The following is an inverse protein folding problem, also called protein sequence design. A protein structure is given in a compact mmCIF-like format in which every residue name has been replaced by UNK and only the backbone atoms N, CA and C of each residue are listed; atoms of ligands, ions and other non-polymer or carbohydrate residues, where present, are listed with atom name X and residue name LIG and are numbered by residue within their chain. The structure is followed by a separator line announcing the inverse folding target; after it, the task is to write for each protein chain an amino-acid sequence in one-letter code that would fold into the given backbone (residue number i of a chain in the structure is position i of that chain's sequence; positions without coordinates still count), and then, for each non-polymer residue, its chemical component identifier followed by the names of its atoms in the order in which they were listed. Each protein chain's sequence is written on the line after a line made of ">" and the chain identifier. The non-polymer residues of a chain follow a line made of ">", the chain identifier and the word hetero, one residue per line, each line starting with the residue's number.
data_IF_712969843551
#
_entry.id   IF_712969843551
#
_cell.length_a   1.000
_cell.length_b   1.000
_cell.length_c   1.000
_cell.angle_alpha   90.00
_cell.angle_beta   90.00
_cell.angle_gamma   90.00
#
_symmetry.space_group_name_H-M   'P 1'
#
loop_
_entity.id
_entity.type
_entity.pdbx_description
1 polymer ?
#
# COMPACT_ATOMS: atom_id res chain seq x y z
N UNK A 1 -36.98 -14.76 -12.18
CA UNK A 1 -36.17 -13.62 -12.76
C UNK A 1 -34.71 -13.02 -12.06
N UNK A 2 -33.69 -13.73 -12.19
CA UNK A 2 -32.74 -13.23 -11.05
C UNK A 2 -32.33 -11.78 -11.37
N UNK A 3 -32.29 -10.94 -10.12
CA UNK A 3 -31.83 -10.12 -10.07
C UNK A 3 -30.39 -9.95 -9.54
N UNK A 4 -29.91 -8.37 -10.80
CA UNK A 4 -28.41 -8.34 -11.06
C UNK A 4 -28.11 -8.24 -9.48
N UNK A 5 -27.28 -8.39 -9.55
CA UNK A 5 -26.06 -8.23 -7.97
C UNK A 5 -25.82 -6.75 -8.22
N UNK A 6 -26.19 -5.72 -7.06
CA UNK A 6 -25.87 -4.42 -7.02
C UNK A 6 -24.62 -3.75 -7.26
N UNK A 7 -24.73 -3.52 -8.33
CA UNK A 7 -23.14 -3.19 -9.01
C UNK A 7 -22.66 -1.72 -8.46
N UNK A 8 -21.41 -1.43 -7.52
CA UNK A 8 -20.67 -0.34 -6.75
C UNK A 8 -19.60 -0.86 -5.77
N UNK A 9 -19.28 0.09 -5.74
CA UNK A 9 -17.86 0.28 -4.18
C UNK A 9 -18.65 0.62 -3.28
N UNK A 10 -18.28 0.09 -1.72
CA UNK A 10 -18.60 0.54 -0.34
C UNK A 10 -17.26 0.93 0.25
N UNK A 11 -17.53 2.31 0.56
CA UNK A 11 -16.54 2.74 2.17
C UNK A 11 -17.22 1.78 2.76
N UNK A 12 -15.88 0.94 3.87
CA UNK A 12 -16.12 0.70 5.08
C UNK A 12 -15.01 1.10 5.95
N UNK A 13 -15.70 1.51 7.10
CA UNK A 13 -15.04 1.97 8.17
C UNK A 13 -14.51 0.94 9.45
N UNK A 14 -13.44 0.50 9.47
CA UNK A 14 -13.34 -0.26 10.39
C UNK A 14 -12.10 0.58 11.39
N UNK A 15 -11.53 -0.68 12.45
CA UNK A 15 -10.45 -0.25 13.20
C UNK A 15 -9.39 0.35 12.74
N UNK A 16 -8.69 -0.27 11.41
CA UNK A 16 -7.82 -0.22 10.62
C UNK A 16 -8.02 1.44 9.78
N UNK A 17 -8.83 2.23 9.78
CA UNK A 17 -9.41 3.09 8.91
C UNK A 17 -10.73 2.77 8.41
N UNK A 18 -10.53 3.90 6.97
CA UNK A 18 -11.52 3.97 5.96
C UNK A 18 -10.95 3.19 4.89
N UNK A 19 -12.36 2.11 4.47
CA UNK A 19 -11.45 1.17 3.05
C UNK A 19 -12.29 1.43 1.95
N UNK A 20 -11.83 1.48 0.98
CA UNK A 20 -12.73 1.18 -0.33
C UNK A 20 -13.20 -0.62 -0.37
N UNK A 21 -14.42 -0.99 -0.99
CA UNK A 21 -14.32 -2.81 -0.86
C UNK A 21 -15.89 -2.39 -1.72
N UNK A 22 -15.29 -3.16 -3.25
CA UNK A 22 -16.30 -4.10 -3.70
C UNK A 22 -17.70 -4.63 -3.37
N UNK A 23 -18.51 -4.25 -4.20
CA UNK A 23 -19.98 -5.01 -3.76
C UNK A 23 -19.89 -6.41 -4.39
N UNK A 24 -19.27 -6.43 -5.70
CA UNK A 24 -19.23 -7.79 -6.39
C UNK A 24 -17.53 -7.76 -6.89
N UNK A 25 -17.13 -9.21 -6.56
CA UNK A 25 -15.16 -9.49 -7.00
C UNK A 25 -15.31 -9.51 -8.40
N UNK A 26 -16.23 -9.17 -9.63
CA UNK A 26 -16.05 -8.35 -11.05
C UNK A 26 -16.00 -6.82 -10.78
N UNK A 27 -15.62 -6.32 -9.92
CA UNK A 27 -15.68 -4.77 -9.71
C UNK A 27 -13.90 -4.35 -9.33
N UNK A 28 -13.39 -5.53 -9.16
CA UNK A 28 -12.37 -5.70 -8.03
C UNK A 28 -10.98 -5.33 -9.60
N UNK A 29 -10.15 -3.86 -9.46
CA UNK A 29 -9.13 -3.87 -10.48
C UNK A 29 -8.53 -4.68 -10.62
N UNK A 30 -7.76 -5.17 -11.49
CA UNK A 30 -6.42 -5.95 -11.99
C UNK A 30 -5.71 -5.88 -11.12
N UNK A 31 -5.18 -4.27 -10.95
CA UNK A 31 -4.50 -3.79 -10.43
C UNK A 31 -4.40 -3.66 -8.45
N UNK A 32 -5.42 -4.03 -8.33
CA UNK A 32 -5.26 -4.34 -6.81
C UNK A 32 -4.60 -4.97 -6.25
N UNK A 33 -3.87 -4.88 -5.13
CA UNK A 33 -2.96 -5.62 -4.07
C UNK A 33 -3.96 -6.39 -3.05
N UNK A 34 -3.58 -7.51 -2.88
CA UNK A 34 -4.68 -7.97 -1.94
C UNK A 34 -3.85 -8.09 -0.71
N UNK A 35 -4.85 -7.78 0.50
CA UNK A 35 -4.19 -8.03 1.87
C UNK A 35 -3.27 -9.03 2.40
N UNK A 36 -2.14 -8.61 2.87
CA UNK A 36 -1.16 -10.24 3.37
C UNK A 36 -1.67 -10.41 4.78
N UNK A 37 -1.51 -11.99 4.42
CA UNK A 37 -1.94 -12.42 6.00
C UNK A 37 -0.68 -12.19 6.97
N UNK A 38 -1.11 -11.64 8.21
CA UNK A 38 0.27 -11.35 9.02
C UNK A 38 0.61 -12.52 9.96
N UNK A 39 1.89 -12.22 10.20
CA UNK A 39 2.75 -13.19 10.61
C UNK A 39 2.28 -13.73 11.92
N UNK A 40 1.92 -14.59 12.33
CA UNK A 40 1.71 -14.74 13.93
C UNK A 40 2.84 -14.13 14.83
N UNK A 41 2.45 -13.76 16.32
CA UNK A 41 3.36 -12.97 16.82
C UNK A 41 4.40 -14.30 17.48
N UNK A 42 4.37 -15.59 17.50
CA UNK A 42 4.81 -16.66 18.31
C UNK A 42 5.40 -17.28 17.09
N UNK A 43 5.40 -16.97 15.98
CA UNK A 43 6.50 -17.08 15.11
C UNK A 43 7.54 -15.89 14.72
N UNK A 44 7.45 -15.18 15.48
CA UNK A 44 8.14 -13.84 15.25
C UNK A 44 8.65 -13.55 16.42
N UNK A 45 9.83 -13.91 17.11
CA UNK A 45 10.48 -14.18 18.54
C UNK A 45 11.16 -12.82 18.45
N UNK A 46 11.76 -12.41 17.20
CA UNK A 46 12.75 -11.00 16.77
C UNK A 46 11.95 -9.91 15.77
N UNK A 47 12.30 -8.44 15.68
CA UNK A 47 11.77 -7.76 14.54
C UNK A 47 12.25 -8.52 13.10
N UNK A 48 11.73 -8.69 12.42
CA UNK A 48 11.95 -9.02 10.78
C UNK A 48 13.13 -8.02 10.07
N UNK A 49 12.75 -6.63 10.64
CA UNK A 49 14.16 -5.83 10.42
C UNK A 49 15.19 -5.68 10.40
N UNK A 50 15.23 -5.11 11.77
CA UNK A 50 16.63 -5.03 12.77
C UNK A 50 17.46 -6.07 13.29
N UNK A 51 16.19 -7.33 13.39
CA UNK A 51 16.63 -8.70 13.86
C UNK A 51 16.77 -8.48 15.71
N UNK A 52 16.27 -7.44 16.21
CA UNK A 52 16.84 -6.96 17.71
C UNK A 52 15.33 -7.61 18.13
N UNK A 53 15.20 -8.83 19.61
CA UNK A 53 14.44 -9.72 20.58
C UNK A 53 13.35 -8.62 20.86
N UNK A 54 12.29 -9.28 20.71
CA UNK A 54 10.97 -8.52 21.62
C UNK A 54 11.47 -9.31 22.80
N UNK A 55 10.67 -7.83 23.85
CA UNK A 55 10.87 -8.31 24.99
C UNK A 55 9.49 -7.04 25.76
N UNK A 56 9.11 -7.04 26.84
CA UNK A 56 8.04 -6.20 27.75
C UNK A 56 8.34 -4.41 26.90
N UNK A 57 9.26 -3.81 26.13
CA UNK A 57 9.69 -2.83 26.30
C UNK A 57 9.70 -2.49 25.00
N UNK A 58 10.13 -3.28 24.11
CA UNK A 58 10.39 -3.60 22.05
C UNK A 58 8.79 -4.15 22.11
N UNK A 59 7.93 -3.99 21.81
CA UNK A 59 6.77 -4.28 21.15
C UNK A 59 6.45 -4.83 19.70
N UNK A 60 5.79 -5.39 19.30
CA UNK A 60 5.50 -6.43 18.14
C UNK A 60 4.52 -5.56 17.42
N UNK A 61 4.98 -4.78 16.11
CA UNK A 61 3.71 -4.43 15.32
C UNK A 61 3.76 -4.98 13.60
N UNK A 62 2.64 -5.05 13.14
CA UNK A 62 2.55 -6.06 11.91
C UNK A 62 2.64 -4.71 10.57
N UNK A 63 3.67 -4.68 9.95
CA UNK A 63 2.69 -3.80 8.50
C UNK A 63 1.94 -4.45 7.62
N UNK A 64 1.07 -3.64 7.61
CA UNK A 64 -0.40 -3.28 7.03
C UNK A 64 0.06 -4.17 5.32
N UNK A 65 1.28 -3.51 4.49
CA UNK A 65 1.55 -3.27 3.28
C UNK A 65 1.87 -4.85 2.88
N UNK A 66 2.66 -6.21 4.05
CA UNK A 66 4.20 -7.32 3.64
C UNK A 66 3.08 -8.29 4.81
N UNK A 67 2.51 -7.80 6.19
CA UNK A 67 2.34 -8.63 6.98
C UNK A 67 3.20 -9.25 8.73
N UNK A 68 4.86 -8.84 7.96
CA UNK A 68 5.74 -9.04 8.97
C UNK A 68 5.54 -8.13 9.61
N UNK A 69 6.35 -8.88 10.62
CA UNK A 69 6.31 -8.19 12.87
C UNK A 69 7.54 -7.06 12.70
N UNK A 70 8.06 -6.44 12.79
CA UNK A 70 8.50 -5.25 13.29
C UNK A 70 8.08 -4.29 14.84
N UNK A 71 9.50 -3.85 15.08
CA UNK A 71 9.51 -3.09 16.16
C UNK A 71 9.05 -1.41 15.80
N UNK A 72 8.83 -0.82 17.08
CA UNK A 72 8.31 0.55 17.04
C UNK A 72 8.91 1.47 16.05
N UNK A 73 10.61 1.36 16.00
CA UNK A 73 11.21 1.78 15.46
C UNK A 73 11.44 1.53 13.67
N UNK A 74 11.43 0.16 13.24
CA UNK A 74 11.47 -0.56 12.02
C UNK A 74 9.91 0.46 11.55
N UNK A 75 8.80 0.40 12.07
CA UNK A 75 7.70 0.21 11.68
C UNK A 75 6.72 1.56 12.03
N UNK A 76 7.18 3.23 12.00
CA UNK A 76 7.12 3.84 12.56
C UNK A 76 6.26 5.30 11.73
N UNK A 77 6.27 4.48 10.06
CA UNK A 77 5.58 5.57 9.22
C UNK A 77 3.75 5.37 9.66
N UNK A 78 3.44 5.73 8.73
CA UNK A 78 2.33 5.28 8.13
C UNK A 78 1.27 6.40 7.19
N UNK A 79 0.93 5.46 5.82
CA UNK A 79 0.99 5.91 4.16
C UNK A 79 -0.62 5.34 3.96
N UNK A 80 -1.36 6.30 3.43
CA UNK A 80 -2.36 4.96 2.71
C UNK A 80 -1.40 4.48 1.76
N UNK A 81 -2.56 3.51 1.30
CA UNK A 81 -2.03 1.81 0.33
C UNK A 81 -3.48 2.15 -0.33
N UNK A 82 -3.50 2.85 -1.63
CA UNK A 82 -4.56 2.85 -2.87
C UNK A 82 -4.84 1.74 -3.53
N UNK A 83 -3.30 1.21 -4.07
CA UNK A 83 -3.68 -0.13 -3.88
C UNK A 83 -4.18 -1.12 -3.64
N UNK A 84 -4.40 -1.43 -2.12
CA UNK A 84 -4.74 -1.89 -1.18
C UNK A 84 -6.38 -1.38 -0.54
N UNK A 85 -6.91 -0.75 -1.42
CA UNK A 85 -8.18 0.41 -1.34
C UNK A 85 -8.26 1.07 0.44
N UNK A 86 -6.97 0.88 1.23
CA UNK A 86 -6.72 1.77 2.29
C UNK A 86 -6.46 3.43 1.84
N UNK A 87 -7.82 4.19 2.09
CA UNK A 87 -7.56 5.44 2.29
C UNK A 87 -7.00 6.59 3.27
N UNK A 88 -7.17 6.03 4.77
CA UNK A 88 -6.44 6.43 5.65
C UNK A 88 -5.46 5.70 5.76
N UNK A 89 -4.34 6.55 6.34
CA UNK A 89 -2.96 6.15 6.65
C UNK A 89 -2.59 5.10 7.84
N UNK A 90 -1.93 4.28 6.70
CA UNK A 90 -1.54 2.89 7.72
C UNK A 90 -0.20 2.46 7.61
N UNK A 91 0.08 1.67 8.97
CA UNK A 91 1.36 1.54 9.74
C UNK A 91 2.65 0.83 8.65
N UNK A 92 3.35 0.92 8.06
CA UNK A 92 4.64 -0.08 7.66
C UNK A 92 5.70 0.49 7.92
N UNK A 93 6.24 -0.92 7.95
CA UNK A 93 7.72 -0.94 7.80
C UNK A 93 8.55 -0.23 7.03
N UNK A 94 10.00 0.13 7.54
CA UNK A 94 10.55 0.89 6.78
C UNK A 94 10.66 0.75 5.39
N UNK A 95 11.17 -0.47 4.84
CA UNK A 95 10.90 -0.96 3.34
C UNK A 95 10.03 -0.65 2.50
N UNK A 96 8.65 -0.78 2.96
CA UNK A 96 7.08 -1.12 2.86
C UNK A 96 6.86 0.66 2.34
N UNK A 97 7.14 1.35 3.39
CA UNK A 97 6.80 3.14 3.81
C UNK A 97 7.97 3.75 2.49
N UNK A 98 8.92 3.04 2.42
CA UNK A 98 9.54 3.85 0.81
C UNK A 98 9.30 3.32 -0.25
N UNK A 99 8.48 2.23 -0.35
CA UNK A 99 8.26 2.01 -1.48
C UNK A 99 6.66 2.49 -1.85
N UNK A 100 5.85 2.41 -0.69
CA UNK A 100 4.65 3.06 -0.77
C UNK A 100 4.57 4.98 -1.13
N UNK A 101 5.66 5.27 -0.48
CA UNK A 101 5.98 6.90 -0.34
C UNK A 101 6.10 6.77 -1.81
N UNK A 102 7.05 6.26 -2.86
CA UNK A 102 7.18 6.51 -4.21
C UNK A 102 5.58 5.95 -4.87
N UNK A 103 5.20 4.86 -4.46
CA UNK A 103 3.74 4.82 -5.28
C UNK A 103 2.73 6.15 -5.06
N UNK A 104 3.22 6.33 -4.03
CA UNK A 104 2.09 7.23 -3.41
C UNK A 104 2.44 8.69 -4.28
N UNK A 105 3.43 8.71 -4.47
CA UNK A 105 3.77 10.16 -5.80
C UNK A 105 2.94 9.94 -7.10
N UNK A 106 3.32 9.01 -7.58
CA UNK A 106 2.77 8.30 -9.10
C UNK A 106 1.08 8.88 -8.96
N UNK A 107 1.01 8.40 -7.52
CA UNK A 107 -0.87 8.25 -7.73
C UNK A 107 -1.09 9.71 -7.17
N UNK A 108 -0.79 10.46 -7.11
CA UNK A 108 -0.80 12.23 -6.50
C UNK A 108 -0.56 12.78 -7.48
N UNK A 109 0.63 12.84 -8.34
CA UNK A 109 0.72 13.39 -9.34
C UNK A 109 0.68 13.03 -11.04
N UNK A 110 0.97 12.02 -11.45
CA UNK A 110 0.87 11.50 -12.56
C UNK A 110 -0.08 10.47 -12.78
N UNK A 111 -0.93 9.93 -11.32
CA UNK A 111 -2.76 9.60 -12.30
C UNK A 111 -3.90 10.32 -12.85
N UNK A 112 -3.49 11.88 -12.33
CA UNK A 112 -4.24 12.26 -12.76
C UNK A 112 -4.06 13.25 -14.66
N UNK A 113 -2.75 13.35 -14.25
CA UNK A 113 -2.82 13.51 -15.64
C UNK A 113 -2.63 12.51 -16.91
N UNK A 114 -2.69 11.19 -16.39
CA UNK A 114 -3.23 9.87 -17.05
C UNK A 114 -4.60 10.12 -17.54
N UNK A 115 -5.48 9.98 -16.34
CA UNK A 115 -6.76 10.33 -16.36
C UNK A 115 -7.42 11.08 -17.27
N UNK A 116 -6.76 12.55 -17.03
CA UNK A 116 -7.33 13.59 -18.37
C UNK A 116 -6.45 13.13 -19.57
N UNK A 117 -6.23 12.16 -19.81
CA UNK A 117 -5.57 11.80 -21.49
C UNK A 117 -3.80 11.80 -21.93
N UNK A 118 -3.29 12.72 -21.05
CA UNK A 118 -2.25 13.04 -20.91
C UNK A 118 -1.42 11.47 -21.32
N UNK A 119 -0.35 12.02 -22.51
CA UNK A 119 0.99 10.67 -22.83
C UNK A 119 1.87 10.72 -22.29
N UNK A 120 2.01 9.74 -21.69
CA UNK A 120 3.86 9.50 -21.42
C UNK A 120 4.41 9.17 -22.18
N UNK A 121 5.69 9.97 -22.09
CA UNK A 121 6.80 9.51 -23.06
C UNK A 121 8.04 9.40 -21.66
N UNK A 122 8.99 7.97 -22.44
CA UNK A 122 9.63 7.16 -21.33
C UNK A 122 10.88 8.07 -22.75
N UNK A 123 11.89 8.56 -22.23
CA UNK A 123 13.06 8.33 -22.09
C UNK A 123 14.12 8.19 -22.24
N UNK A 124 14.80 7.21 -22.78
CA UNK A 124 16.21 6.16 -22.61
C UNK A 124 16.83 6.29 -22.15
N UNK A 125 17.68 7.91 -21.56
CA UNK A 125 18.84 8.36 -20.85
C UNK A 125 18.70 8.56 -19.43
N UNK A 126 19.38 7.30 -19.23
CA UNK A 126 20.62 7.01 -17.98
C UNK A 126 20.31 7.62 -16.42
N UNK A 127 21.12 6.25 -16.00
CA UNK A 127 21.00 5.74 -14.53
C UNK A 127 19.23 5.37 -13.61
N UNK A 128 19.77 4.37 -13.25
CA UNK A 128 18.69 3.24 -11.98
C UNK A 128 18.51 3.97 -11.39
N UNK A 129 18.36 5.64 -10.96
CA UNK A 129 18.21 5.17 -9.37
C UNK A 129 16.49 6.52 -9.85
N UNK A 130 16.23 7.02 -10.56
CA UNK A 130 15.24 8.83 -10.90
C UNK A 130 14.30 7.99 -12.57
N UNK A 131 13.66 6.98 -11.95
CA UNK A 131 12.40 6.46 -12.29
C UNK A 131 11.10 7.58 -12.29
N UNK A 132 11.35 8.61 -11.51
CA UNK A 132 10.22 9.56 -11.35
C UNK A 132 11.37 11.09 -12.24
N UNK A 133 11.79 11.08 -13.04
CA UNK A 133 12.31 12.31 -13.95
C UNK A 133 12.09 11.80 -15.55
N UNK A 134 11.57 10.69 -15.96
CA UNK A 134 11.69 9.59 -16.85
C UNK A 134 10.09 10.03 -17.16
N UNK A 135 9.43 10.42 -16.48
CA UNK A 135 8.17 10.35 -17.10
C UNK A 135 7.38 12.00 -17.32
N UNK A 136 7.46 12.59 -18.54
CA UNK A 136 7.20 13.91 -19.20
C UNK A 136 5.74 13.77 -19.30
N UNK A 137 4.56 14.23 -19.17
CA UNK A 137 3.18 14.25 -19.73
C UNK A 137 3.38 15.43 -20.24
N UNK A 138 2.93 15.75 -21.39
CA UNK A 138 2.42 17.13 -22.15
C UNK A 138 1.06 16.72 -22.70
#
# INVERSE_FOLDING_TARGET
>A
MATAAPAGKRLLRSKSGLRIIPLNDSERSPFELVEPAWIPDDESPSCMECQGKFDFIKRRHHCRRCGRVCCGSCCNARLALPRMCFLDPVRLCSPCAATTAQENKFYHHHLKSLLSGAILHLSSESNEQDLVGLISCR
#
